data_IF_569053346297
#
_entry.id   IF_569053346297
#
_cell.length_a   1.000
_cell.length_b   1.000
_cell.length_c   1.000
_cell.angle_alpha   90.00
_cell.angle_beta   90.00
_cell.angle_gamma   90.00
#
_symmetry.space_group_name_H-M   'P 1'
#
loop_
_entity.id
_entity.type
_entity.pdbx_description
1 polymer ?
#
# COMPACT_ATOMS: atom_id res chain seq x y z
N UNK A 1 -4.51 8.85 -7.90
CA UNK A 1 -5.90 8.78 -8.68
C UNK A 1 -5.75 9.32 -9.42
N UNK A 2 -5.71 8.71 -10.42
CA UNK A 2 -5.38 9.27 -11.80
C UNK A 2 -6.74 7.82 -12.96
N UNK A 3 -7.46 8.41 -13.22
CA UNK A 3 -8.69 7.58 -14.02
C UNK A 3 -8.18 8.04 -15.79
N UNK A 4 -8.49 6.88 -16.46
CA UNK A 4 -8.08 7.41 -18.03
C UNK A 4 -9.09 7.99 -19.09
N UNK A 5 -8.83 8.31 -19.79
CA UNK A 5 -10.22 9.49 -20.67
C UNK A 5 -9.97 9.24 -21.96
N UNK A 6 -11.28 9.25 -22.73
CA UNK A 6 -11.22 9.15 -24.46
C UNK A 6 -11.91 10.22 -24.86
N UNK A 7 -11.00 11.20 -25.45
CA UNK A 7 -11.66 12.64 -25.44
C UNK A 7 -13.19 12.48 -26.76
N UNK A 8 -14.20 13.44 -26.46
CA UNK A 8 -15.15 14.12 -27.74
C UNK A 8 -15.44 15.30 -27.37
N UNK A 9 -15.10 15.86 -28.85
CA UNK A 9 -15.03 17.58 -28.83
C UNK A 9 -16.45 18.18 -28.71
N UNK A 10 -16.34 19.22 -28.80
CA UNK A 10 -15.25 20.54 -28.93
C UNK A 10 -16.06 22.19 -28.79
N UNK A 11 -15.48 23.13 -28.88
CA UNK A 11 -16.11 24.59 -29.76
C UNK A 11 -15.87 25.10 -28.27
N UNK A 12 -15.60 26.43 -28.78
CA UNK A 12 -15.75 28.05 -28.38
C UNK A 12 -15.63 29.60 -29.35
N UNK A 13 -16.31 30.14 -29.91
CA UNK A 13 -16.60 31.30 -28.38
C UNK A 13 -17.64 32.77 -28.85
N UNK A 14 -18.36 33.27 -28.10
CA UNK A 14 -17.97 33.87 -27.23
C UNK A 14 -19.55 34.87 -26.11
N UNK A 15 -19.25 35.60 -25.20
CA UNK A 15 -20.03 36.53 -24.86
C UNK A 15 -21.28 37.39 -25.30
N UNK A 16 -22.71 37.02 -24.66
CA UNK A 16 -23.10 38.29 -24.13
C UNK A 16 -24.90 38.10 -23.75
N UNK A 17 -25.82 38.57 -22.78
CA UNK A 17 -26.75 38.82 -22.34
C UNK A 17 -27.76 37.65 -22.40
N UNK A 18 -28.53 38.12 -21.32
CA UNK A 18 -29.25 37.57 -20.58
C UNK A 18 -31.17 37.71 -21.08
N UNK A 19 -31.80 36.97 -21.69
CA UNK A 19 -33.14 36.57 -20.34
C UNK A 19 -34.00 35.42 -20.51
N UNK A 20 -34.53 34.74 -19.63
CA UNK A 20 -35.47 33.91 -19.11
C UNK A 20 -35.51 32.70 -20.33
N UNK A 21 -35.54 31.74 -19.87
CA UNK A 21 -36.69 30.44 -19.87
C UNK A 21 -36.10 29.42 -21.23
N UNK A 22 -35.04 29.00 -21.91
CA UNK A 22 -35.93 27.37 -21.80
C UNK A 22 -34.88 26.63 -21.68
N UNK A 23 -34.94 25.36 -21.00
CA UNK A 23 -33.55 24.05 -20.94
C UNK A 23 -33.85 23.38 -21.57
N UNK A 24 -33.31 23.91 -23.12
CA UNK A 24 -32.84 23.16 -24.07
C UNK A 24 -31.85 21.66 -23.74
N UNK A 25 -32.01 20.50 -24.16
CA UNK A 25 -30.86 19.78 -24.19
C UNK A 25 -30.02 19.78 -25.55
N UNK A 26 -28.52 19.95 -25.20
CA UNK A 26 -27.58 19.82 -26.13
C UNK A 26 -27.67 18.53 -27.50
N UNK A 27 -28.33 19.26 -28.29
CA UNK A 27 -28.93 18.41 -29.65
C UNK A 27 -27.16 17.82 -29.63
N UNK A 28 -26.74 16.51 -29.86
CA UNK A 28 -25.82 16.26 -30.44
C UNK A 28 -25.42 15.83 -31.71
N UNK A 29 -24.20 16.98 -32.51
CA UNK A 29 -23.56 16.72 -33.86
C UNK A 29 -23.51 15.31 -33.90
N UNK A 30 -24.10 14.76 -35.32
CA UNK A 30 -24.20 13.07 -35.93
C UNK A 30 -22.53 13.00 -36.17
N UNK A 31 -21.74 12.74 -35.91
CA UNK A 31 -20.45 12.13 -36.50
C UNK A 31 -19.58 11.92 -35.78
N UNK A 32 -19.76 10.87 -35.19
CA UNK A 32 -18.79 9.60 -34.89
C UNK A 32 -19.31 8.71 -34.06
N UNK A 33 -19.54 7.66 -34.94
CA UNK A 33 -19.68 5.86 -34.21
C UNK A 33 -18.79 5.21 -33.52
N UNK A 34 -18.47 6.05 -32.38
CA UNK A 34 -17.91 5.64 -31.38
C UNK A 34 -19.22 4.96 -30.46
N UNK A 35 -19.13 3.43 -30.57
CA UNK A 35 -20.57 2.90 -29.95
C UNK A 35 -20.26 3.57 -28.11
N UNK A 36 -20.76 3.95 -27.66
CA UNK A 36 -20.81 3.90 -25.65
C UNK A 36 -20.48 2.53 -25.66
N UNK A 37 -19.98 2.42 -24.45
CA UNK A 37 -19.93 1.73 -23.28
C UNK A 37 -20.94 0.81 -22.87
N UNK A 38 -21.42 0.05 -22.76
CA UNK A 38 -23.13 -0.37 -22.11
C UNK A 38 -23.37 0.12 -20.90
N UNK A 39 -22.39 0.68 -19.98
CA UNK A 39 -22.28 1.12 -18.48
C UNK A 39 -21.29 2.43 -18.57
N UNK A 40 -21.81 3.62 -18.07
CA UNK A 40 -20.43 4.39 -18.12
C UNK A 40 -21.06 5.01 -17.12
N UNK A 41 -19.84 5.67 -15.82
CA UNK A 41 -19.79 5.95 -14.94
C UNK A 41 -19.50 7.73 -15.17
N UNK A 42 -19.87 8.48 -14.36
CA UNK A 42 -20.22 9.67 -14.39
C UNK A 42 -19.49 10.59 -12.99
N UNK A 43 -17.96 10.77 -12.32
CA UNK A 43 -17.69 11.75 -11.31
C UNK A 43 -18.80 13.13 -12.26
N UNK A 44 -19.42 13.50 -11.00
CA UNK A 44 -20.00 15.07 -11.14
C UNK A 44 -19.30 16.39 -10.57
N UNK A 45 -17.46 16.00 -10.68
CA UNK A 45 -16.36 17.20 -10.47
C UNK A 45 -15.57 17.51 -11.56
N UNK A 46 -15.46 18.82 -11.13
CA UNK A 46 -15.00 19.38 -12.01
C UNK A 46 -13.04 19.08 -12.55
N UNK A 47 -12.53 18.49 -13.97
CA UNK A 47 -11.63 17.92 -14.11
C UNK A 47 -10.26 19.22 -13.88
N UNK A 48 -9.06 19.13 -13.37
CA UNK A 48 -8.03 19.80 -13.12
C UNK A 48 -7.58 20.49 -14.25
N UNK A 49 -7.59 22.20 -14.46
CA UNK A 49 -7.35 22.98 -15.79
C UNK A 49 -5.51 22.97 -15.95
N UNK A 50 -5.26 22.20 -14.82
CA UNK A 50 -3.94 22.55 -15.06
C UNK A 50 -3.03 21.45 -15.47
N UNK A 51 -3.61 20.38 -16.08
CA UNK A 51 -3.02 19.30 -17.05
C UNK A 51 -2.49 19.66 -18.33
N UNK A 52 -1.18 19.24 -18.45
CA UNK A 52 -0.59 19.41 -19.79
C UNK A 52 -1.36 18.30 -20.89
N UNK A 53 -1.80 19.17 -22.25
CA UNK A 53 -2.07 18.42 -23.15
C UNK A 53 -1.87 16.85 -23.53
N UNK A 54 -0.84 16.19 -23.18
CA UNK A 54 -0.17 14.97 -23.46
C UNK A 54 -0.47 14.37 -22.11
N UNK A 55 -0.94 14.83 -21.49
CA UNK A 55 -0.81 14.21 -19.65
C UNK A 55 -2.23 13.89 -19.36
N UNK A 56 -2.33 12.30 -18.45
CA UNK A 56 -3.59 12.33 -18.17
C UNK A 56 -4.52 13.42 -17.74
N UNK A 57 -5.54 13.20 -17.65
CA UNK A 57 -6.55 14.08 -17.31
C UNK A 57 -7.02 14.35 -15.32
N UNK A 58 -6.67 14.47 -14.88
CA UNK A 58 -6.96 14.70 -13.31
C UNK A 58 -7.81 15.39 -12.48
N UNK A 59 -8.68 14.76 -11.85
CA UNK A 59 -9.42 15.42 -10.67
C UNK A 59 -9.58 14.96 -9.35
N UNK A 60 -9.00 16.63 -8.65
CA UNK A 60 -9.32 16.49 -7.42
C UNK A 60 -10.47 16.31 -6.61
N UNK A 61 -10.15 15.84 -5.43
CA UNK A 61 -11.17 15.74 -4.16
C UNK A 61 -10.51 16.14 -2.87
N UNK A 62 -11.70 16.59 -2.18
CA UNK A 62 -11.21 17.02 -1.10
C UNK A 62 -11.69 15.91 0.05
N UNK A 63 -10.94 15.67 0.88
CA UNK A 63 -10.77 15.24 2.42
C UNK A 63 -12.11 15.44 2.64
N UNK A 64 -13.09 14.18 3.23
CA UNK A 64 -14.62 14.49 4.03
C UNK A 64 -15.76 15.17 3.15
N UNK A 65 -15.86 15.47 1.64
CA UNK A 65 -16.58 15.88 0.93
C UNK A 65 -17.04 15.28 0.07
N UNK A 66 -18.38 14.87 0.04
CA UNK A 66 -19.55 13.72 -0.27
C UNK A 66 -19.38 14.00 -2.05
N UNK A 67 -19.02 13.46 -3.15
CA UNK A 67 -19.10 13.52 -4.94
C UNK A 67 -19.96 12.87 -5.03
N UNK A 68 -20.68 12.74 -6.34
CA UNK A 68 -21.98 11.89 -7.22
C UNK A 68 -20.96 11.58 -8.16
N UNK A 69 -21.50 10.21 -8.02
CA UNK A 69 -20.75 9.75 -9.35
C UNK A 69 -22.45 8.86 -9.60
N UNK A 70 -22.42 9.25 -11.23
CA UNK A 70 -23.48 8.91 -11.67
C UNK A 70 -23.32 7.88 -12.19
N UNK A 71 -24.83 7.05 -12.13
CA UNK A 71 -24.47 5.58 -13.00
C UNK A 71 -25.18 5.50 -14.42
N UNK A 72 -25.01 4.97 -15.64
CA UNK A 72 -25.53 5.16 -16.58
C UNK A 72 -25.57 3.80 -17.48
N UNK A 73 -26.71 3.74 -17.97
CA UNK A 73 -26.66 2.73 -18.88
C UNK A 73 -27.15 3.11 -20.48
N UNK A 74 -25.81 2.73 -21.31
CA UNK A 74 -26.23 3.67 -22.50
C UNK A 74 -26.39 2.29 -24.03
N UNK A 75 -27.20 1.13 -23.38
CA UNK A 75 -27.69 0.19 -24.35
C UNK A 75 -29.09 0.66 -24.80
N UNK A 76 -29.13 -0.04 -26.12
CA UNK A 76 -30.09 0.65 -26.39
C UNK A 76 -31.42 -0.49 -26.29
N UNK A 77 -32.79 0.04 -25.85
CA UNK A 77 -33.95 -0.74 -26.06
C UNK A 77 -34.22 -1.70 -26.87
N UNK A 78 -33.55 -3.06 -26.73
CA UNK A 78 -33.90 -4.31 -27.47
C UNK A 78 -33.16 -5.08 -27.08
N UNK A 79 -31.92 -4.80 -26.92
CA UNK A 79 -30.28 -5.31 -26.76
C UNK A 79 -30.83 -6.43 -25.34
N UNK A 80 -31.83 -6.75 -24.66
CA UNK A 80 -32.37 -7.01 -23.24
C UNK A 80 -32.58 -8.24 -22.54
N UNK A 81 -32.08 -10.15 -23.73
CA UNK A 81 -32.49 -10.69 -23.86
C UNK A 81 -31.85 -11.63 -23.01
N UNK A 82 -30.22 -11.24 -22.54
CA UNK A 82 -29.43 -12.27 -21.99
C UNK A 82 -29.50 -11.87 -20.19
N UNK A 83 -29.86 -11.03 -20.14
CA UNK A 83 -30.09 -10.07 -18.50
C UNK A 83 -30.98 -11.07 -17.65
N UNK A 84 -31.41 -11.82 -17.00
CA UNK A 84 -32.16 -12.59 -16.49
C UNK A 84 -32.32 -11.86 -15.45
N UNK A 85 -31.44 -10.39 -14.59
CA UNK A 85 -31.06 -9.89 -13.47
C UNK A 85 -31.41 -8.70 -13.44
N UNK A 86 -32.27 -8.47 -12.56
CA UNK A 86 -33.06 -6.88 -12.47
C UNK A 86 -32.21 -5.97 -12.36
N UNK A 87 -30.63 -6.38 -11.03
CA UNK A 87 -29.85 -5.22 -10.63
C UNK A 87 -28.95 -5.69 -11.40
N UNK A 88 -27.92 -5.12 -11.07
CA UNK A 88 -26.12 -4.88 -11.15
C UNK A 88 -25.53 -4.67 -10.05
N UNK A 89 -24.22 -5.77 -9.66
CA UNK A 89 -23.74 -4.67 -8.51
C UNK A 89 -22.76 -4.34 -9.28
N UNK A 90 -22.04 -3.23 -8.65
CA UNK A 90 -20.92 -2.04 -9.21
C UNK A 90 -19.81 -2.23 -7.62
N UNK A 91 -18.60 -2.13 -8.23
CA UNK A 91 -17.56 -2.29 -6.86
C UNK A 91 -16.67 -0.46 -7.16
N UNK A 92 -16.97 0.35 -6.08
CA UNK A 92 -16.21 1.60 -6.04
C UNK A 92 -14.84 1.35 -5.78
N UNK A 93 -13.66 1.69 -6.01
CA UNK A 93 -12.18 1.03 -5.40
C UNK A 93 -11.45 2.67 -6.03
N UNK A 94 -10.33 2.95 -4.21
CA UNK A 94 -9.02 3.73 -4.42
C UNK A 94 -8.78 3.15 -4.28
N UNK A 95 -7.46 3.13 -5.95
CA UNK A 95 -6.18 2.00 -5.94
C UNK A 95 -5.13 3.41 -6.62
N UNK A 96 -3.99 2.71 -6.16
CA UNK A 96 -2.62 3.48 -7.40
C UNK A 96 -2.69 3.39 -8.28
N UNK A 97 -2.66 4.20 -9.51
CA UNK A 97 -2.54 4.46 -10.90
C UNK A 97 -0.93 4.04 -11.15
N UNK A 98 -0.12 4.59 -10.32
CA UNK A 98 1.65 4.46 -10.43
C UNK A 98 1.59 2.35 -10.51
N UNK A 99 1.75 1.66 -11.57
CA UNK A 99 2.03 0.72 -11.73
C UNK A 99 3.02 -0.40 -10.46
N UNK A 100 4.11 0.80 -10.45
CA UNK A 100 4.83 0.52 -9.30
C UNK A 100 4.33 0.21 -8.12
N UNK A 101 3.87 1.43 -7.51
CA UNK A 101 3.23 1.26 -6.27
C UNK A 101 2.10 0.57 -5.88
N UNK A 102 1.29 -0.16 -7.01
CA UNK A 102 0.08 -1.41 -7.14
C UNK A 102 1.16 -2.94 -6.45
N UNK A 103 2.66 -3.10 -7.00
CA UNK A 103 2.63 -3.79 -6.20
C UNK A 103 3.19 -3.93 -4.87
N UNK A 104 2.78 -2.70 -4.55
CA UNK A 104 2.94 -2.82 -2.87
C UNK A 104 2.01 -2.11 -2.36
N UNK A 105 0.45 -2.07 -3.10
CA UNK A 105 -0.43 -1.41 -2.01
C UNK A 105 -1.23 -2.08 -1.39
N UNK A 106 -0.32 -3.41 -0.78
CA UNK A 106 -1.50 -3.74 0.28
C UNK A 106 -0.39 -3.55 1.17
N UNK A 107 0.72 -3.24 1.15
CA UNK A 107 1.47 -2.80 2.18
C UNK A 107 1.33 -1.54 3.33
N UNK A 108 0.73 -0.27 1.99
CA UNK A 108 1.01 1.22 1.47
C UNK A 108 -0.57 1.10 2.22
N UNK A 109 -1.83 0.29 2.01
CA UNK A 109 -3.50 0.05 2.42
C UNK A 109 -3.07 -0.47 4.02
N UNK A 110 -1.81 -0.90 4.53
CA UNK A 110 -2.05 -1.64 6.12
C UNK A 110 -1.06 -0.38 6.83
N UNK A 111 -0.36 0.23 6.08
CA UNK A 111 0.35 1.42 6.61
C UNK A 111 -0.56 2.43 6.98
N UNK A 112 -1.59 2.93 6.07
CA UNK A 112 -2.29 3.77 6.03
C UNK A 112 -3.40 3.38 7.49
N UNK A 113 -3.75 1.93 7.03
CA UNK A 113 -5.08 1.43 8.30
C UNK A 113 -4.45 1.78 10.08
N UNK A 114 -2.79 1.81 10.18
CA UNK A 114 -2.36 1.57 11.10
C UNK A 114 -1.82 2.80 11.86
N UNK A 115 -1.94 4.01 10.25
CA UNK A 115 -1.84 5.50 10.84
C UNK A 115 -2.89 6.42 11.18
N UNK A 116 -4.26 5.53 10.97
CA UNK A 116 -5.73 5.75 10.90
C UNK A 116 -7.02 4.84 11.41
N UNK A 117 -6.65 4.44 12.75
CA UNK A 117 -7.11 2.64 13.34
C UNK A 117 -8.51 3.41 13.04
N UNK A 118 -9.91 2.38 12.22
CA UNK A 118 -11.04 2.84 12.03
C UNK A 118 -11.51 3.66 10.77
N UNK A 119 -10.56 3.95 10.87
CA UNK A 119 -10.86 5.42 9.57
C UNK A 119 -10.96 4.57 8.03
N UNK A 120 -11.61 5.06 7.33
CA UNK A 120 -12.24 4.30 5.84
C UNK A 120 -11.08 5.53 5.09
N UNK A 121 -10.61 4.97 3.87
CA UNK A 121 -10.09 5.70 2.72
C UNK A 121 -11.34 5.99 1.72
N UNK A 122 -12.31 5.58 1.60
CA UNK A 122 -13.36 5.49 0.43
C UNK A 122 -14.38 5.00 1.48
N UNK A 123 -15.48 6.30 2.15
CA UNK A 123 -16.60 5.60 2.65
C UNK A 123 -18.14 6.34 0.94
N UNK A 124 -19.30 5.44 1.71
CA UNK A 124 -20.49 6.26 0.73
C UNK A 124 -21.75 6.93 1.77
N UNK A 125 -21.86 8.20 1.15
CA UNK A 125 -22.75 9.06 1.63
C UNK A 125 -24.37 8.37 1.25
N UNK A 126 -24.81 7.40 1.94
CA UNK A 126 -25.94 6.41 1.57
C UNK A 126 -27.16 7.61 1.90
N UNK A 127 -27.54 8.68 2.84
CA UNK A 127 -28.09 9.75 2.50
C UNK A 127 -28.11 10.37 1.52
N UNK A 128 -27.16 10.81 0.83
CA UNK A 128 -26.90 11.50 -0.57
C UNK A 128 -27.20 10.38 -1.71
N UNK A 129 -27.27 9.30 -1.48
CA UNK A 129 -27.40 8.36 -2.95
C UNK A 129 -28.70 7.66 -3.25
N UNK A 130 -28.77 8.24 -4.34
CA UNK A 130 -30.37 7.82 -5.13
C UNK A 130 -30.27 6.13 -5.83
N UNK A 131 -31.38 5.65 -5.74
CA UNK A 131 -31.53 4.46 -6.39
C UNK A 131 -30.28 3.18 -6.20
N UNK A 132 -29.64 3.31 -5.52
CA UNK A 132 -28.73 2.48 -4.58
C UNK A 132 -29.51 1.67 -3.72
N UNK A 133 -28.89 0.14 -3.73
CA UNK A 133 -29.35 -0.99 -3.14
C UNK A 133 -28.37 -1.66 -1.99
N UNK A 134 -28.57 -2.21 -1.11
CA UNK A 134 -27.34 -2.80 -0.52
C UNK A 134 -26.43 -2.13 -0.19
N UNK A 135 -25.67 -0.81 0.00
CA UNK A 135 -24.60 -0.13 0.54
C UNK A 135 -23.60 -1.11 1.31
N UNK A 136 -22.49 -1.59 0.75
CA UNK A 136 -22.01 -2.55 2.02
C UNK A 136 -20.42 -1.95 1.75
N UNK A 137 -19.77 -1.35 3.18
CA UNK A 137 -18.13 -1.12 3.32
C UNK A 137 -17.69 -2.24 4.02
N UNK A 138 -16.97 -3.31 3.86
CA UNK A 138 -16.32 -4.24 4.45
C UNK A 138 -15.47 -3.56 5.55
N UNK A 139 -15.05 -3.64 6.84
CA UNK A 139 -13.70 -3.48 7.34
C UNK A 139 -12.76 -4.04 6.95
N UNK A 140 -12.49 -5.29 6.78
CA UNK A 140 -11.53 -5.51 5.97
C UNK A 140 -10.63 -4.58 4.49
N UNK A 141 -11.84 -4.17 3.99
CA UNK A 141 -11.43 -3.37 2.37
C UNK A 141 -11.70 -1.89 2.68
N UNK A 142 -10.61 -1.13 3.20
CA UNK A 142 -11.13 0.08 3.63
C UNK A 142 -10.92 1.42 2.52
N UNK A 143 -10.57 0.65 1.00
CA UNK A 143 -10.46 1.80 -0.38
C UNK A 143 -11.84 1.24 -1.23
N UNK A 144 -12.79 0.16 -0.51
CA UNK A 144 -13.57 -0.40 -1.39
C UNK A 144 -15.01 0.09 -0.70
N UNK A 145 -16.18 0.03 -1.64
CA UNK A 145 -17.61 0.15 -1.58
C UNK A 145 -18.05 -0.29 -2.74
N UNK A 146 -19.50 -1.30 -2.23
CA UNK A 146 -20.19 -1.87 -3.28
C UNK A 146 -21.41 -1.62 -2.83
N UNK A 147 -22.41 -1.79 -3.88
CA UNK A 147 -24.35 -1.46 -4.00
C UNK A 147 -24.22 -2.21 -5.14
N UNK A 148 -25.66 -2.47 -4.82
CA UNK A 148 -26.62 -2.91 -5.75
C UNK A 148 -27.71 -1.63 -6.97
N UNK A 149 -27.63 -1.46 -8.12
CA UNK A 149 -28.46 -0.72 -8.83
C UNK A 149 -28.99 -1.08 -9.67
N UNK A 150 -30.55 -0.32 -10.03
CA UNK A 150 -31.10 -1.07 -11.54
C UNK A 150 -31.08 0.10 -12.22
N UNK A 151 -30.55 -0.41 -13.69
CA UNK A 151 -30.00 -0.04 -14.65
C UNK A 151 -31.29 0.96 -15.59
N UNK A 152 -32.34 0.68 -15.55
CA UNK A 152 -33.93 0.95 -15.79
C UNK A 152 -34.14 2.33 -15.01
N UNK A 153 -33.05 2.84 -13.97
CA UNK A 153 -33.62 3.98 -13.70
C UNK A 153 -32.63 4.79 -13.11
N UNK A 154 -32.53 5.99 -12.73
CA UNK A 154 -31.51 7.00 -12.53
C UNK A 154 -30.86 6.58 -11.06
N UNK A 155 -29.83 6.54 -11.21
CA UNK A 155 -28.26 5.83 -10.12
C UNK A 155 -27.83 6.66 -9.70
N UNK A 156 -27.54 7.56 -8.58
CA UNK A 156 -26.19 8.07 -8.49
C UNK A 156 -25.77 7.50 -6.82
N UNK A 157 -24.57 7.38 -6.78
CA UNK A 157 -23.85 6.89 -5.27
C UNK A 157 -22.91 8.07 -4.97
N UNK A 158 -23.06 8.40 -3.87
CA UNK A 158 -22.73 9.77 -3.53
C UNK A 158 -20.99 9.11 -3.14
N UNK A 159 -19.61 9.15 -3.08
CA UNK A 159 -18.38 8.89 -2.51
C UNK A 159 -17.97 10.07 -1.45
N UNK A 160 -17.56 9.78 -0.63
CA UNK A 160 -16.36 10.49 0.97
C UNK A 160 -14.80 10.11 0.91
N UNK A 161 -14.49 10.26 -0.22
CA UNK A 161 -12.71 10.05 -0.24
C UNK A 161 -12.02 10.83 1.47
N UNK A 162 -10.97 10.32 2.01
CA UNK A 162 -10.14 10.56 2.92
C UNK A 162 -8.72 11.64 2.06
N UNK A 163 -9.22 12.06 0.81
CA UNK A 163 -8.09 12.53 0.33
C UNK A 163 -6.68 13.69 0.38
N UNK A 164 -7.17 15.07 -0.63
CA UNK A 164 -6.68 16.03 -0.61
C UNK A 164 -7.67 17.19 -1.00
N UNK A 165 -7.34 18.42 0.68
CA UNK A 165 -8.24 19.38 -0.10
C UNK A 165 -7.36 20.67 -0.60
N UNK A 166 -6.03 20.88 -0.52
CA UNK A 166 -5.41 21.76 -0.80
C UNK A 166 -4.83 21.94 -2.54
N UNK A 167 -5.47 21.31 -3.28
CA UNK A 167 -4.56 21.44 -4.66
C UNK A 167 -5.52 22.07 -5.20
N UNK A 168 -6.81 21.50 -5.93
CA UNK A 168 -7.49 22.32 -7.06
C UNK A 168 -7.90 23.74 -6.97
N UNK A 169 -7.79 24.29 -5.94
CA UNK A 169 -7.88 26.03 -5.96
C UNK A 169 -6.75 26.41 -6.21
N UNK A 170 -6.00 26.05 -5.73
CA UNK A 170 -4.50 26.61 -6.10
C UNK A 170 -3.91 26.44 -7.34
N UNK A 171 -4.22 25.40 -7.88
CA UNK A 171 -4.27 25.01 -9.59
C UNK A 171 -4.79 26.49 -10.42
N UNK A 172 -6.51 26.30 -9.96
CA UNK A 172 -7.30 26.94 -10.56
C UNK A 172 -6.80 28.76 -10.93
N UNK A 173 -6.33 28.97 -9.83
CA UNK A 173 -5.83 30.58 -9.54
C UNK A 173 -4.71 31.24 -10.36
N UNK A 174 -3.85 30.15 -9.84
CA UNK A 174 -2.60 29.83 -11.03
C UNK A 174 -3.02 29.37 -12.80
N UNK A 175 -3.74 28.96 -13.10
CA UNK A 175 -3.51 28.83 -14.32
C UNK A 175 -4.85 30.69 -14.83
N UNK A 176 -5.44 31.11 -13.84
CA UNK A 176 -6.26 32.39 -14.16
C UNK A 176 -4.89 33.16 -14.55
N UNK A 177 -3.93 33.10 -13.99
CA UNK A 177 -2.77 34.37 -13.53
C UNK A 177 -2.00 33.94 -15.07
N UNK A 178 -2.18 32.74 -15.90
CA UNK A 178 -1.42 32.89 -17.00
C UNK A 178 -2.13 33.03 -18.12
N UNK A 179 -1.28 33.70 -19.50
CA UNK A 179 -1.25 34.41 -20.58
C UNK A 179 -2.07 33.26 -21.40
N UNK A 180 -2.40 33.88 -22.22
CA UNK A 180 -3.32 33.07 -23.18
C UNK A 180 -2.38 32.16 -23.61
N UNK A 181 -1.50 32.13 -24.27
CA UNK A 181 -0.31 31.47 -25.20
C UNK A 181 0.26 30.42 -24.28
N UNK A 182 -0.08 30.70 -22.89
CA UNK A 182 0.41 29.76 -22.18
C UNK A 182 -0.48 28.58 -21.82
N UNK A 183 -2.02 29.16 -21.63
CA UNK A 183 -3.23 28.07 -21.45
C UNK A 183 -3.16 27.19 -22.52
N UNK A 184 -2.78 27.37 -23.45
CA UNK A 184 -3.05 26.62 -24.71
C UNK A 184 -2.10 25.65 -25.00
N UNK A 185 -1.07 25.39 -23.97
CA UNK A 185 -0.26 24.36 -23.51
C UNK A 185 -0.71 22.92 -22.75
N UNK A 186 -2.24 23.81 -21.95
CA UNK A 186 -3.10 22.90 -21.15
C UNK A 186 -4.37 22.33 -21.41
N UNK A 187 -5.17 21.12 -20.88
CA UNK A 187 -6.37 20.38 -20.76
C UNK A 187 -7.45 21.65 -20.81
N UNK A 188 -7.99 22.20 -21.34
CA UNK A 188 -9.57 22.64 -21.03
C UNK A 188 -10.39 22.03 -19.30
N UNK A 189 -10.89 22.66 -18.82
CA UNK A 189 -11.39 22.19 -17.79
C UNK A 189 -12.47 21.90 -18.06
N UNK A 190 -13.38 20.81 -17.69
CA UNK A 190 -14.64 20.49 -17.72
C UNK A 190 -15.50 20.09 -16.60
N UNK A 191 -17.14 20.15 -16.44
CA UNK A 191 -17.24 20.39 -15.25
C UNK A 191 -17.69 18.97 -14.39
N UNK A 192 -17.59 18.01 -14.99
CA UNK A 192 -17.48 16.56 -14.98
C UNK A 192 -16.53 15.40 -15.38
N UNK A 193 -15.83 14.39 -14.55
CA UNK A 193 -15.07 13.58 -15.18
C UNK A 193 -15.76 12.02 -15.76
N UNK A 194 -15.59 11.69 -16.95
CA UNK A 194 -15.91 10.38 -17.47
C UNK A 194 -14.90 8.98 -16.54
N UNK A 195 -15.82 8.04 -15.52
CA UNK A 195 -14.57 7.09 -15.17
C UNK A 195 -14.72 6.07 -16.57
N UNK A 196 -13.59 5.48 -16.47
CA UNK A 196 -13.19 4.73 -17.49
C UNK A 196 -12.93 3.29 -16.10
N UNK A 197 -13.48 2.10 -16.95
CA UNK A 197 -13.58 0.84 -16.22
C UNK A 197 -11.89 -0.01 -16.15
N UNK A 198 -11.64 0.11 -14.72
CA UNK A 198 -10.40 -0.12 -14.58
C UNK A 198 -10.32 -2.14 -15.27
N UNK A 199 -9.07 -2.26 -16.27
CA UNK A 199 -8.82 -3.37 -16.60
C UNK A 199 -8.91 -4.52 -15.26
N UNK A 200 -9.63 -5.71 -15.34
CA UNK A 200 -9.75 -6.90 -14.01
C UNK A 200 -8.79 -7.09 -14.13
N UNK A 201 -8.66 -6.75 -12.79
CA UNK A 201 -7.26 -7.57 -11.48
C UNK A 201 -7.22 -9.22 -12.26
N UNK A 202 -6.16 -9.60 -11.88
CA UNK A 202 -6.67 -10.84 -12.21
C UNK A 202 -7.08 -11.66 -10.92
N UNK A 203 -8.16 -12.37 -11.16
CA UNK A 203 -8.79 -12.57 -9.93
C UNK A 203 -8.31 -14.45 -10.43
N UNK A 204 -7.23 -14.92 -9.45
CA UNK A 204 -6.39 -16.15 -9.78
C UNK A 204 -6.26 -16.66 -8.49
N UNK A 205 -7.07 -18.08 -7.95
CA UNK A 205 -6.66 -18.72 -6.89
C UNK A 205 -5.12 -18.97 -7.50
N UNK A 206 -4.18 -19.40 -6.75
CA UNK A 206 -2.74 -19.51 -7.09
C UNK A 206 -2.94 -20.96 -7.71
N UNK A 207 -2.73 -20.64 -9.17
CA UNK A 207 -1.99 -21.86 -9.99
C UNK A 207 -0.83 -21.14 -10.75
N UNK A 208 0.39 -22.02 -9.52
CA UNK A 208 1.48 -22.52 -10.26
C UNK A 208 1.77 -22.85 -11.35
N UNK A 209 2.43 -21.99 -12.26
CA UNK A 209 2.80 -22.60 -13.73
C UNK A 209 4.59 -21.89 -14.10
N UNK A 210 5.23 -23.07 -14.23
CA UNK A 210 6.34 -22.70 -13.96
C UNK A 210 7.35 -22.36 -15.41
N UNK A 211 7.69 -21.33 -15.30
CA UNK A 211 8.74 -20.65 -16.43
C UNK A 211 9.53 -20.04 -15.76
N UNK A 212 11.31 -20.68 -16.57
CA UNK A 212 12.34 -20.83 -15.98
C UNK A 212 12.99 -18.83 -16.36
N UNK A 213 13.68 -18.47 -15.16
CA UNK A 213 14.66 -16.99 -15.00
C UNK A 213 15.70 -17.17 -16.08
N UNK A 214 15.90 -16.15 -17.18
CA UNK A 214 16.54 -16.01 -17.78
C UNK A 214 18.15 -15.81 -16.91
N UNK A 215 19.54 -16.07 -17.40
CA UNK A 215 20.49 -15.86 -16.49
C UNK A 215 21.06 -15.09 -16.72
N UNK A 216 21.78 -14.73 -15.48
CA UNK A 216 22.77 -13.64 -15.54
C UNK A 216 23.95 -14.23 -16.22
N UNK A 217 25.37 -13.24 -17.21
CA UNK A 217 26.44 -13.96 -17.35
C UNK A 217 27.12 -12.19 -17.33
N UNK A 218 28.35 -12.42 -17.01
CA UNK A 218 29.33 -11.26 -17.65
C UNK A 218 29.07 -10.12 -17.04
N UNK A 219 30.55 -9.60 -16.20
CA UNK A 219 31.43 -8.56 -15.83
C UNK A 219 32.34 -8.97 -16.25
N UNK A 220 33.86 -7.58 -16.13
CA UNK A 220 33.23 -6.00 -16.38
C UNK A 220 34.67 -5.50 -17.65
N UNK A 221 34.24 -4.37 -18.10
CA UNK A 221 35.32 -3.93 -19.36
C UNK A 221 36.00 -2.82 -18.40
N UNK A 222 36.98 -2.68 -18.37
CA UNK A 222 37.89 -1.14 -17.92
C UNK A 222 38.45 -0.02 -18.71
N UNK A 223 37.71 1.33 -18.42
CA UNK A 223 38.53 2.27 -19.30
C UNK A 223 38.96 3.47 -17.91
N UNK A 224 40.43 3.67 -18.57
CA UNK A 224 41.29 4.46 -17.69
C UNK A 224 41.95 5.26 -18.41
N UNK A 225 41.65 6.66 -18.00
CA UNK A 225 42.59 8.14 -18.83
C UNK A 225 42.93 8.88 -17.43
N UNK A 226 44.35 9.37 -17.85
CA UNK A 226 44.54 11.10 -17.40
C UNK A 226 45.41 11.15 -16.19
N UNK A 227 46.64 11.42 -16.33
CA UNK A 227 46.77 11.50 -15.01
C UNK A 227 47.05 13.23 -14.14
N UNK A 228 47.47 13.47 -13.53
CA UNK A 228 47.53 14.95 -12.78
C UNK A 228 47.66 14.91 -11.77
N UNK A 229 49.07 14.86 -10.97
CA UNK A 229 49.93 14.83 -9.32
C UNK A 229 49.86 15.84 -8.46
N UNK A 230 49.07 15.87 -7.03
CA UNK A 230 49.43 16.59 -6.47
C UNK A 230 49.05 16.20 -5.13
N UNK A 231 49.46 15.52 -3.69
CA UNK A 231 49.00 15.53 -2.78
C UNK A 231 49.73 17.40 -1.50
N UNK A 232 49.23 17.58 -0.62
CA UNK A 232 49.33 16.33 0.43
C UNK A 232 48.44 15.65 1.42
N UNK A 233 48.64 14.82 2.23
CA UNK A 233 48.10 14.11 3.16
C UNK A 233 46.63 14.64 3.96
N UNK A 234 45.90 13.58 3.99
CA UNK A 234 45.04 13.07 5.37
C UNK A 234 44.77 11.85 5.28
N UNK A 235 44.68 10.89 5.92
CA UNK A 235 44.38 9.75 5.78
C UNK A 235 42.82 9.91 6.61
N UNK A 236 42.08 9.08 5.21
CA UNK A 236 41.14 9.11 6.08
C UNK A 236 41.01 7.64 5.24
N UNK A 237 40.61 6.80 6.48
CA UNK A 237 40.58 5.41 6.66
C UNK A 237 39.05 5.17 5.97
N UNK A 238 39.63 4.14 4.87
CA UNK A 238 38.38 3.22 4.75
C UNK A 238 37.56 2.47 5.29
N UNK A 239 36.46 2.97 6.08
CA UNK A 239 35.57 2.57 7.63
C UNK A 239 34.66 1.32 6.53
N UNK A 240 34.16 0.34 6.91
CA UNK A 240 33.45 -0.81 6.23
C UNK A 240 31.66 -0.04 5.85
N UNK A 241 30.89 -0.56 4.90
CA UNK A 241 29.76 -0.44 4.46
C UNK A 241 29.10 -0.77 6.24
N UNK A 242 28.75 0.36 7.07
CA UNK A 242 28.06 -0.08 8.59
C UNK A 242 26.89 0.18 8.79
N UNK A 243 26.23 -0.56 9.16
CA UNK A 243 24.43 -0.21 9.32
C UNK A 243 23.85 1.18 9.25
N UNK A 244 23.34 1.39 8.38
CA UNK A 244 22.39 2.45 7.88
C UNK A 244 21.42 3.15 9.44
N UNK A 245 21.23 2.32 10.42
CA UNK A 245 20.55 2.13 11.50
C UNK A 245 21.21 2.48 12.72
N UNK A 246 20.24 3.29 13.19
CA UNK A 246 20.46 4.12 14.34
C UNK A 246 20.66 2.86 16.05
N UNK A 247 21.36 2.63 16.55
CA UNK A 247 20.96 1.65 17.46
C UNK A 247 21.09 1.52 19.08
N UNK A 248 20.04 1.28 19.58
CA UNK A 248 20.19 1.10 21.39
C UNK A 248 21.38 1.59 21.96
N UNK A 249 22.41 0.69 21.54
CA UNK A 249 23.54 0.44 22.34
C UNK A 249 24.70 1.68 21.61
N UNK A 250 24.37 2.39 21.02
CA UNK A 250 25.11 3.31 19.85
C UNK A 250 25.43 4.40 21.28
N UNK A 251 26.77 4.62 21.07
CA UNK A 251 27.17 6.19 21.64
C UNK A 251 26.73 7.32 21.62
N UNK A 252 26.83 8.38 22.47
CA UNK A 252 26.81 9.60 22.08
C UNK A 252 27.58 9.65 21.26
N UNK A 253 28.76 9.57 20.79
CA UNK A 253 29.68 10.01 19.36
C UNK A 253 29.47 9.23 18.21
N UNK A 254 28.29 7.98 18.05
CA UNK A 254 28.23 7.05 17.23
C UNK A 254 26.66 8.43 16.64
N UNK A 255 25.95 8.42 17.88
CA UNK A 255 24.07 9.31 17.64
C UNK A 255 24.67 10.01 16.70
N UNK A 256 26.05 10.55 17.07
CA UNK A 256 26.49 12.34 16.27
C UNK A 256 26.67 12.05 14.68
N UNK A 257 27.23 11.16 14.50
CA UNK A 257 27.72 10.55 13.11
C UNK A 257 27.02 10.40 12.90
N UNK A 258 25.58 9.14 13.31
CA UNK A 258 24.96 9.27 12.46
C UNK A 258 23.66 10.43 12.16
N UNK A 259 23.86 11.58 12.92
CA UNK A 259 22.76 12.50 12.36
C UNK A 259 23.84 13.28 11.72
N UNK A 260 24.51 13.70 11.66
CA UNK A 260 25.58 14.10 10.48
C UNK A 260 25.83 13.30 8.91
N UNK A 261 25.40 11.87 8.86
CA UNK A 261 25.45 11.01 7.69
C UNK A 261 24.11 11.04 7.50
N UNK A 262 23.05 11.30 7.91
CA UNK A 262 21.80 11.21 7.98
C UNK A 262 20.84 12.79 7.52
N UNK A 263 22.12 13.78 7.10
CA UNK A 263 22.24 15.07 6.85
C UNK A 263 21.12 15.80 8.07
N UNK A 264 21.33 15.62 9.00
CA UNK A 264 20.36 16.16 10.28
C UNK A 264 21.97 16.98 11.26
N UNK A 265 23.04 17.33 10.29
CA UNK A 265 24.08 18.11 10.79
C UNK A 265 23.66 19.37 11.97
N UNK A 266 22.56 19.89 11.47
CA UNK A 266 22.15 21.59 11.64
C UNK A 266 21.75 21.10 13.54
N UNK A 267 21.33 20.03 13.93
CA UNK A 267 21.12 19.66 15.16
C UNK A 267 22.05 19.18 15.70
N UNK A 268 23.05 18.72 15.57
CA UNK A 268 24.01 17.71 15.58
C UNK A 268 24.31 18.74 17.60
N UNK A 269 24.26 20.03 17.73
CA UNK A 269 24.43 20.61 19.12
C UNK A 269 23.69 20.58 19.98
N UNK A 270 22.20 20.31 19.49
CA UNK A 270 20.59 19.91 20.17
C UNK A 270 20.72 18.74 21.03
N UNK A 271 21.38 18.03 19.99
CA UNK A 271 21.33 16.20 20.80
C UNK A 271 23.01 16.02 20.94
N UNK A 272 23.49 17.14 21.33
CA UNK A 272 25.06 17.00 21.74
C UNK A 272 25.40 16.06 23.33
N UNK A 273 24.29 15.58 23.92
CA UNK A 273 24.37 15.11 25.00
C UNK A 273 23.54 13.34 25.05
N UNK A 274 22.86 13.15 23.81
CA UNK A 274 22.07 12.06 23.26
C UNK A 274 22.66 10.91 23.26
N UNK A 275 22.35 9.93 23.43
CA UNK A 275 22.81 8.47 23.37
C UNK A 275 21.99 7.82 22.18
N UNK A 276 22.24 6.56 21.33
CA UNK A 276 21.58 5.91 20.46
C UNK A 276 20.04 5.83 21.51
N UNK A 277 20.11 5.10 22.62
CA UNK A 277 18.88 4.91 23.18
C UNK A 277 18.22 5.87 23.54
N UNK A 278 18.51 7.26 23.90
CA UNK A 278 18.12 8.61 24.04
C UNK A 278 17.15 9.12 23.35
N UNK A 279 17.85 8.92 21.93
CA UNK A 279 16.80 9.59 20.77
C UNK A 279 16.03 8.87 20.16
N UNK A 280 16.15 7.21 20.83
CA UNK A 280 15.10 6.23 20.64
C UNK A 280 14.20 6.05 21.35
N UNK A 281 14.07 6.64 22.34
CA UNK A 281 13.02 7.23 23.90
C UNK A 281 11.80 8.20 23.61
N UNK A 282 12.74 9.85 23.00
CA UNK A 282 11.87 10.41 21.99
C UNK A 282 10.84 9.93 21.15
N UNK A 283 9.44 10.77 21.82
CA UNK A 283 8.39 10.94 21.24
C UNK A 283 8.34 11.71 19.87
N UNK A 284 7.57 11.69 18.57
CA UNK A 284 7.50 12.34 17.92
C UNK A 284 7.50 14.20 17.93
N UNK A 285 6.68 14.53 18.97
CA UNK A 285 6.05 15.38 19.49
C UNK A 285 7.35 16.14 20.19
N UNK A 286 8.24 15.52 21.27
CA UNK A 286 9.77 15.79 21.15
C UNK A 286 10.39 15.83 19.78
N UNK A 287 11.18 15.57 18.97
CA UNK A 287 11.48 16.11 18.17
C UNK A 287 10.74 17.40 17.45
N UNK A 288 9.65 17.53 16.97
CA UNK A 288 8.63 18.37 16.88
C UNK A 288 9.04 19.95 17.46
N UNK A 289 9.15 19.34 19.08
CA UNK A 289 9.14 20.76 19.73
C UNK A 289 10.78 21.34 19.32
N UNK A 290 11.67 20.29 19.52
CA UNK A 290 13.65 20.51 19.43
C UNK A 290 13.69 21.44 17.82
N UNK A 291 13.30 20.23 16.74
CA UNK A 291 13.83 20.18 15.40
C UNK A 291 12.49 21.59 14.42
N UNK A 292 11.23 21.69 15.36
CA UNK A 292 10.47 22.38 14.23
C UNK A 292 9.41 21.38 13.74
N UNK A 293 8.19 21.33 13.14
CA UNK A 293 7.37 20.65 12.82
C UNK A 293 7.81 19.74 11.19
N UNK A 294 8.61 20.61 10.21
CA UNK A 294 8.98 19.88 9.49
C UNK A 294 10.10 18.27 9.34
N UNK A 295 11.38 19.47 10.24
CA UNK A 295 12.31 18.45 10.41
C UNK A 295 12.21 17.47 11.24
N UNK A 296 11.58 17.97 12.49
CA UNK A 296 11.44 16.91 13.72
C UNK A 296 10.89 15.80 13.31
N UNK A 297 9.69 16.04 12.12
CA UNK A 297 8.23 14.74 12.17
C UNK A 297 9.57 13.75 11.12
N UNK A 298 11.33 14.97 10.08
CA UNK A 298 11.82 13.91 9.46
C UNK A 298 12.96 13.07 10.26
N UNK A 299 13.20 13.79 11.09
CA UNK A 299 14.15 13.20 12.03
C UNK A 299 13.44 12.16 12.93
N UNK A 300 12.32 12.23 12.93
CA UNK A 300 11.43 11.06 13.87
C UNK A 300 11.38 9.69 13.15
N UNK A 301 11.22 10.19 11.77
CA UNK A 301 10.88 9.10 11.29
C UNK A 301 11.69 8.71 10.01
N UNK A 302 13.15 9.14 10.19
CA UNK A 302 14.61 8.67 10.52
C UNK A 302 14.83 7.24 11.18
N UNK A 303 15.20 7.88 12.52
CA UNK A 303 15.17 7.79 14.02
C UNK A 303 14.46 6.11 13.75
N UNK A 304 12.93 6.27 13.77
CA UNK A 304 11.85 5.23 13.68
C UNK A 304 10.67 4.94 12.79
N UNK A 305 10.81 5.04 11.47
CA UNK A 305 9.99 5.40 10.36
C UNK A 305 10.78 4.70 9.33
N UNK A 306 11.91 4.14 9.39
CA UNK A 306 12.08 2.97 8.75
C UNK A 306 11.82 1.65 8.84
N UNK A 307 10.89 1.35 8.04
CA UNK A 307 10.27 -0.41 7.90
C UNK A 307 11.77 -1.08 8.24
N UNK A 308 11.51 -1.62 9.14
CA UNK A 308 12.48 -2.78 8.98
C UNK A 308 12.06 -4.38 7.99
N UNK A 309 12.51 -4.38 6.85
CA UNK A 309 11.88 -5.24 5.89
C UNK A 309 12.18 -6.51 6.91
N UNK A 310 10.79 -7.41 7.20
CA UNK A 310 11.56 -8.48 7.63
C UNK A 310 12.74 -9.65 6.65
N UNK A 311 13.66 -9.64 7.53
CA UNK A 311 15.20 -10.18 7.02
C UNK A 311 14.84 -11.94 6.62
N UNK A 312 13.55 -12.43 7.32
CA UNK A 312 12.94 -13.29 6.65
C UNK A 312 11.55 -13.59 7.42
N UNK A 313 10.59 -14.04 6.59
CA UNK A 313 8.98 -14.76 6.70
C UNK A 313 9.08 -16.01 6.96
N UNK A 314 8.73 -17.02 8.32
CA UNK A 314 8.56 -18.14 8.41
C UNK A 314 7.25 -18.10 8.39
N UNK A 315 6.81 -19.54 8.40
CA UNK A 315 5.18 -20.04 8.13
C UNK A 315 4.59 -20.77 9.40
N UNK A 316 3.97 -20.95 10.63
CA UNK A 316 3.70 -21.70 11.60
C UNK A 316 2.32 -22.36 11.74
N UNK A 317 2.29 -23.52 11.87
CA UNK A 317 0.68 -23.65 12.50
C UNK A 317 1.33 -25.00 13.44
N UNK A 318 0.35 -25.05 14.77
CA UNK A 318 0.60 -25.44 15.73
C UNK A 318 -0.04 -27.32 15.22
N UNK A 319 0.52 -28.20 15.36
CA UNK A 319 -0.63 -29.40 15.51
C UNK A 319 -1.17 -29.96 16.86
N UNK A 320 -2.87 -30.29 16.18
CA UNK A 320 -3.78 -30.55 16.76
C UNK A 320 -3.43 -31.93 17.76
N UNK A 321 -3.62 -31.94 18.74
CA UNK A 321 -3.19 -33.22 19.99
C UNK A 321 -4.13 -34.38 19.92
N UNK A 322 -5.20 -34.23 18.94
CA UNK A 322 -6.01 -35.45 18.61
C UNK A 322 -5.52 -36.62 17.68
N UNK A 323 -4.08 -36.28 16.86
CA UNK A 323 -3.55 -37.28 15.58
C UNK A 323 -2.83 -37.93 15.93
N UNK A 324 -1.88 -37.99 17.40
CA UNK A 324 -1.12 -38.46 17.55
C UNK A 324 -0.96 -40.08 17.20
N UNK A 325 -2.01 -40.76 16.89
CA UNK A 325 -2.14 -42.49 16.72
C UNK A 325 -2.21 -42.86 15.10
N UNK A 326 -2.61 -41.82 13.73
CA UNK A 326 -2.63 -42.22 12.77
C UNK A 326 -2.22 -40.83 11.81
N UNK A 327 -0.35 -41.77 12.27
CA UNK A 327 0.35 -40.85 10.49
C UNK A 327 0.67 -41.35 9.74
N UNK A 328 0.56 -43.02 9.69
CA UNK A 328 1.42 -43.94 8.58
C UNK A 328 0.64 -44.75 7.87
N UNK A 329 -0.33 -44.47 7.24
CA UNK A 329 -1.55 -44.50 6.09
C UNK A 329 -2.94 -44.17 6.50
N UNK A 330 -3.16 -42.74 5.70
CA UNK A 330 -4.38 -42.02 5.13
C UNK A 330 -3.53 -41.04 3.94
N UNK A 331 -2.90 -40.98 3.37
CA UNK A 331 -3.48 -40.15 1.84
C UNK A 331 -4.76 -40.59 1.33
N UNK A 332 -5.60 -39.65 0.51
CA UNK A 332 -6.62 -40.17 0.19
C UNK A 332 -7.98 -40.81 1.07
N UNK A 333 -8.06 -39.33 1.60
CA UNK A 333 -9.50 -39.03 1.65
C UNK A 333 -10.04 -37.76 2.25
N UNK A 334 -10.45 -36.71 1.55
CA UNK A 334 -10.30 -35.29 1.50
C UNK A 334 -11.58 -34.57 2.70
N UNK A 335 -11.00 -34.99 3.87
CA UNK A 335 -11.19 -34.34 5.03
C UNK A 335 -10.36 -33.82 6.10
N UNK A 336 -9.21 -33.40 5.64
CA UNK A 336 -8.09 -32.74 6.49
C UNK A 336 -8.32 -31.80 7.25
N UNK A 337 -8.12 -31.58 8.32
CA UNK A 337 -8.02 -30.78 9.31
C UNK A 337 -7.01 -29.72 8.98
N UNK A 338 -7.79 -28.77 8.54
CA UNK A 338 -7.02 -27.29 8.01
C UNK A 338 -6.22 -27.26 8.98
N UNK A 339 -4.33 -27.18 9.02
CA UNK A 339 -3.36 -26.42 9.67
C UNK A 339 -3.70 -24.85 9.88
N UNK A 340 -3.90 -23.94 10.15
CA UNK A 340 -4.19 -23.05 10.27
C UNK A 340 -2.42 -22.46 10.63
N UNK A 341 -1.45 -21.48 9.32
CA UNK A 341 -0.52 -21.46 9.66
C UNK A 341 -0.51 -19.33 9.38
N UNK A 342 0.28 -19.35 10.88
CA UNK A 342 0.83 -18.21 11.02
C UNK A 342 2.22 -17.58 9.83
N UNK A 343 2.04 -16.43 9.80
CA UNK A 343 2.96 -15.75 9.61
C UNK A 343 4.00 -15.04 10.47
N UNK A 344 5.55 -15.52 10.82
CA UNK A 344 6.14 -14.77 11.63
C UNK A 344 7.36 -14.08 10.99
N UNK A 345 7.34 -12.81 11.57
CA UNK A 345 8.39 -12.38 10.39
C UNK A 345 9.71 -11.44 11.42
N UNK A 346 10.38 -11.98 11.25
CA UNK A 346 11.93 -11.82 12.36
C UNK A 346 12.73 -10.38 11.48
N UNK A 347 13.17 -9.67 12.20
CA UNK A 347 13.94 -8.29 12.13
C UNK A 347 15.27 -8.37 12.11
N UNK A 348 15.40 -9.60 13.29
CA UNK A 348 16.94 -10.08 13.79
C UNK A 348 16.35 -11.34 13.76
N UNK A 349 17.65 -12.27 12.60
CA UNK A 349 18.17 -13.76 12.39
C UNK A 349 18.88 -14.19 13.60
N UNK A 350 17.81 -14.35 14.87
CA UNK A 350 18.36 -14.52 16.35
C UNK A 350 16.91 -16.17 16.88
N UNK A 351 17.57 -16.60 17.71
CA UNK A 351 16.76 -17.52 18.57
C UNK A 351 15.67 -16.83 19.54
N UNK A 352 16.07 -15.92 20.04
CA UNK A 352 15.29 -15.17 20.61
C UNK A 352 14.16 -14.13 20.04
N UNK A 353 14.44 -13.83 19.32
CA UNK A 353 13.51 -13.06 18.09
C UNK A 353 12.33 -14.16 17.80
N UNK A 354 12.62 -14.71 17.44
CA UNK A 354 12.08 -16.09 16.43
C UNK A 354 11.31 -16.69 18.23
N UNK A 355 11.92 -16.90 19.69
CA UNK A 355 10.96 -17.29 20.83
C UNK A 355 10.00 -16.61 21.08
N UNK A 356 10.49 -15.47 21.18
CA UNK A 356 9.41 -14.30 21.30
C UNK A 356 8.29 -14.05 20.70
N UNK A 357 8.43 -13.94 19.23
CA UNK A 357 7.34 -13.96 18.36
C UNK A 357 6.00 -15.39 18.07
N UNK A 358 7.08 -16.27 18.41
CA UNK A 358 5.95 -17.88 18.66
C UNK A 358 5.64 -17.44 19.98
N UNK A 359 6.13 -17.20 21.12
CA UNK A 359 5.33 -17.00 22.02
C UNK A 359 4.58 -16.22 22.24
N UNK A 360 4.56 -15.31 21.81
CA UNK A 360 3.53 -14.04 21.43
C UNK A 360 2.55 -14.11 20.76
N UNK A 361 2.39 -15.52 19.77
CA UNK A 361 1.54 -15.78 18.70
C UNK A 361 0.74 -17.00 19.44
N UNK A 362 1.27 -17.65 20.42
CA UNK A 362 0.24 -18.96 21.46
C UNK A 362 0.34 -18.31 22.44
N UNK A 363 0.33 -16.92 22.79
CA UNK A 363 -0.57 -16.40 24.07
C UNK A 363 0.66 -16.55 25.25
N UNK A 364 1.67 -17.37 25.15
CA UNK A 364 2.37 -17.69 26.53
C UNK A 364 3.59 -17.00 26.95
N UNK A 365 3.95 -17.21 27.91
CA UNK A 365 5.29 -16.06 28.06
C UNK A 365 6.47 -16.92 27.62
N UNK A 366 7.50 -16.10 26.87
CA UNK A 366 9.07 -16.09 26.79
C UNK A 366 9.45 -17.36 28.26
N UNK A 367 9.59 -16.97 29.02
CA UNK A 367 10.27 -17.56 30.01
C UNK A 367 9.60 -18.53 30.03
N UNK A 368 8.50 -19.60 29.38
CA UNK A 368 7.92 -20.83 29.84
C UNK A 368 8.77 -21.67 28.75
N UNK A 369 9.64 -21.05 27.43
CA UNK A 369 9.95 -21.53 26.41
C UNK A 369 11.89 -21.91 26.57
N UNK A 370 11.57 -23.11 27.25
CA UNK A 370 13.12 -23.13 27.82
C UNK A 370 13.70 -23.50 26.09
N UNK A 371 13.84 -24.21 25.25
CA UNK A 371 14.51 -24.12 23.93
C UNK A 371 13.70 -24.94 23.05
N UNK A 372 14.31 -24.41 21.60
CA UNK A 372 13.80 -24.46 20.36
C UNK A 372 14.20 -25.63 19.49
N UNK A 373 13.78 -26.55 19.45
CA UNK A 373 14.52 -27.91 18.68
C UNK A 373 13.81 -27.80 16.62
N UNK A 374 14.66 -28.39 16.06
CA UNK A 374 14.37 -28.65 14.72
C UNK A 374 14.36 -30.40 14.68
N UNK A 375 13.26 -30.62 13.92
CA UNK A 375 13.56 -32.39 13.66
C UNK A 375 14.47 -32.75 12.22
N UNK A 376 14.71 -33.58 12.77
CA UNK A 376 15.90 -34.00 11.34
C UNK A 376 15.13 -35.10 10.72
N UNK A 377 15.90 -35.55 9.82
CA UNK A 377 15.23 -36.85 9.19
C UNK A 377 15.59 -37.81 9.66
N UNK A 378 15.60 -38.58 10.36
CA UNK A 378 16.28 -39.09 11.56
C UNK A 378 14.71 -38.91 13.22
N UNK A 379 14.49 -38.38 12.65
CA UNK A 379 13.46 -37.82 14.15
C UNK A 379 14.24 -37.50 14.89
N UNK A 380 15.80 -37.49 14.68
CA UNK A 380 16.49 -36.27 16.02
C UNK A 380 15.86 -35.00 15.83
N UNK A 381 16.15 -34.37 17.38
CA UNK A 381 15.44 -32.93 18.02
C UNK A 381 17.26 -32.51 17.59
N UNK A 382 17.28 -31.57 17.04
CA UNK A 382 18.23 -30.57 16.92
C UNK A 382 18.43 -29.45 17.27
N UNK A 383 18.93 -28.57 18.40
CA UNK A 383 19.33 -27.26 19.05
C UNK A 383 18.61 -26.41 18.11
N UNK A 384 18.22 -25.28 17.68
CA UNK A 384 17.86 -23.82 16.87
C UNK A 384 18.84 -23.00 17.71
N UNK A 385 19.76 -22.76 16.90
CA UNK A 385 20.92 -21.23 16.88
C UNK A 385 20.63 -20.52 16.45
N UNK A 386 21.33 -19.17 16.83
CA UNK A 386 20.84 -18.34 15.92
C UNK A 386 21.69 -18.55 14.56
N UNK A 387 22.75 -18.75 13.84
CA UNK A 387 23.12 -19.21 12.61
C UNK A 387 22.65 -20.07 11.99
N UNK A 388 21.71 -20.76 12.79
CA UNK A 388 20.45 -21.85 12.30
C UNK A 388 19.68 -21.39 11.87
N UNK A 389 19.02 -20.40 12.51
CA UNK A 389 18.05 -19.32 11.62
C UNK A 389 18.38 -18.32 10.92
N UNK A 390 19.52 -18.22 10.59
CA UNK A 390 20.04 -17.19 9.62
C UNK A 390 19.89 -18.20 8.39
N UNK A 391 20.36 -19.44 7.95
CA UNK A 391 19.97 -20.61 7.25
C UNK A 391 18.89 -20.87 6.95
N UNK A 392 17.81 -20.71 7.47
CA UNK A 392 16.49 -21.01 6.99
C UNK A 392 16.03 -20.20 6.10
N UNK A 393 15.37 -20.94 5.09
CA UNK A 393 14.88 -20.53 3.93
C UNK A 393 13.90 -19.51 3.81
N UNK A 394 13.97 -17.99 3.22
CA UNK A 394 12.59 -17.48 3.63
C UNK A 394 11.46 -18.03 3.18
N UNK A 395 9.86 -17.69 3.27
CA UNK A 395 8.84 -18.16 3.39
C UNK A 395 8.64 -19.92 3.52
N UNK A 396 10.00 -20.32 4.69
CA UNK A 396 10.17 -21.94 4.85
C UNK A 396 8.82 -21.71 5.81
N UNK A 397 7.75 -22.91 6.01
CA UNK A 397 6.88 -23.88 7.03
C UNK A 397 7.85 -24.42 8.00
N UNK A 398 7.32 -24.67 9.16
CA UNK A 398 7.32 -25.44 9.92
C UNK A 398 6.11 -25.71 11.27
N UNK A 399 6.01 -26.79 11.36
CA UNK A 399 4.67 -27.10 12.70
C UNK A 399 4.90 -27.62 13.88
N UNK A 400 4.58 -26.87 14.72
CA UNK A 400 5.16 -26.41 16.54
C UNK A 400 4.10 -27.68 17.13
N UNK A 401 4.97 -28.53 17.59
CA UNK A 401 4.82 -29.27 18.13
C UNK A 401 5.42 -29.11 19.82
N UNK A 402 4.63 -29.30 21.06
CA UNK A 402 5.12 -29.22 22.14
C UNK A 402 5.67 -30.23 23.40
N UNK A 403 7.07 -30.50 23.52
CA UNK A 403 7.34 -31.30 23.92
C UNK A 403 7.65 -30.63 25.83
N UNK A 404 6.48 -31.34 26.40
CA UNK A 404 6.16 -30.87 28.11
C UNK A 404 7.61 -31.50 28.78
N UNK A 405 8.07 -30.73 29.74
CA UNK A 405 9.41 -31.04 30.42
C UNK A 405 9.23 -32.11 31.89
N UNK A 406 9.59 -33.11 32.00
CA UNK A 406 9.12 -34.38 32.60
C UNK A 406 9.16 -33.48 34.34
N UNK A 407 9.89 -31.95 34.38
CA UNK A 407 10.17 -31.72 36.23
C UNK A 407 10.05 -29.80 36.02
N UNK A 408 9.80 -29.49 34.88
CA UNK A 408 9.03 -27.85 35.01
C UNK A 408 7.84 -27.48 34.25
N UNK A 409 6.86 -26.58 34.72
CA UNK A 409 6.28 -25.66 33.99
C UNK A 409 6.93 -25.08 32.96
N UNK A 410 7.97 -25.31 32.22
CA UNK A 410 8.36 -24.77 30.55
C UNK A 410 8.23 -25.82 29.90
N UNK A 411 7.52 -25.16 28.14
CA UNK A 411 7.72 -26.28 27.42
C UNK A 411 9.00 -26.28 26.54
N UNK A 412 9.09 -26.72 25.94
CA UNK A 412 10.06 -27.39 24.88
C UNK A 412 9.19 -26.85 23.24
N UNK A 413 9.63 -26.41 22.18
CA UNK A 413 9.20 -26.17 20.91
C UNK A 413 10.14 -27.02 19.98
N UNK A 414 9.52 -28.03 19.28
CA UNK A 414 9.89 -29.00 18.42
C UNK A 414 9.26 -28.04 16.76
N UNK A 415 10.13 -27.67 15.58
CA UNK A 415 9.96 -27.25 14.57
C UNK A 415 10.46 -28.10 12.91
#
# INVERSE_FOLDING_TARGET
LSAFCKEVGAGAVDVLALPIFKQEEPQLSPENDAKLPPFQYVLCTATSPAVKLHEETLTYLNQGQSYEIRLLENRKLGEFQDLNTKYVKSIIRVVFHDRRLQYTEHQQLEGWRWSRPGDRILDIDIPLSVGILDPRASPTQLNTVEFLWDPSKRASAFIQPKGADRKQKTDREKMEKKTTQEKEKYQPSYETTILTECSPWPDVPYQMNNAPSPSYNSSPNSFNLGDGNSSPTHQMELLPPSNDHLLPSASIQDAQQWLHRNRFSPFCRLFSSFSGADLLKMSKEDFVQICGPADGIRLFNAIKGRNVRPKMTIYVCQEPEQNRSHLHQKRENGDGSLCVYHAIFLEELTTLELLEKIANLYSISPQQINRIYRQGPTGIHVLVSNEMVQNFQDESCFVISTLKGVYCYCCHLLL
#
